data_IF_726850473284
#
_entry.id   IF_726850473284
#
_cell.length_a   1.000
_cell.length_b   1.000
_cell.length_c   1.000
_cell.angle_alpha   90.00
_cell.angle_beta   90.00
_cell.angle_gamma   90.00
#
_symmetry.space_group_name_H-M   'P 1'
#
loop_
_entity.id
_entity.type
_entity.pdbx_description
1 polymer ?
#
# COMPACT_ATOMS: atom_id res chain seq x y z
N UNK A 1 -7.73 3.70 -9.83
CA UNK A 1 -7.28 3.48 -9.01
C UNK A 1 -6.68 2.94 -9.54
N UNK A 2 -6.29 1.61 -9.86
CA UNK A 2 -5.53 0.53 -10.77
C UNK A 2 -4.42 1.46 -11.21
N UNK A 3 -4.73 2.11 -12.63
CA UNK A 3 -3.90 3.09 -13.80
C UNK A 3 -3.04 3.58 -12.78
N UNK A 4 -3.60 4.65 -11.35
CA UNK A 4 -2.57 5.59 -10.49
C UNK A 4 -1.63 4.88 -9.91
N UNK A 5 -2.04 3.87 -8.90
CA UNK A 5 -0.87 3.03 -8.63
C UNK A 5 -0.21 2.84 -9.76
N UNK A 6 -0.43 1.91 -10.52
CA UNK A 6 0.63 1.39 -11.92
C UNK A 6 1.05 2.53 -12.60
N UNK A 7 0.96 4.00 -12.60
CA UNK A 7 1.26 5.03 -13.30
C UNK A 7 2.44 4.87 -12.31
N UNK A 8 2.00 5.44 -10.80
CA UNK A 8 3.49 5.77 -9.61
C UNK A 8 4.40 4.58 -9.83
N UNK A 9 3.93 3.09 -9.80
CA UNK A 9 4.77 2.25 -9.47
C UNK A 9 6.17 2.30 -10.93
N UNK A 10 5.54 2.79 -11.63
CA UNK A 10 6.76 2.89 -12.99
C UNK A 10 7.74 4.09 -13.00
N UNK A 11 7.13 5.21 -12.17
CA UNK A 11 8.13 6.01 -11.58
C UNK A 11 9.36 6.02 -11.69
N UNK A 12 10.46 6.81 -12.17
CA UNK A 12 12.05 6.52 -11.40
C UNK A 12 12.15 7.10 -10.55
N UNK A 13 12.70 6.89 -9.56
CA UNK A 13 13.44 6.59 -8.31
C UNK A 13 11.93 6.21 -7.10
N UNK A 14 11.48 5.30 -7.64
CA UNK A 14 9.70 4.73 -6.78
C UNK A 14 10.97 3.78 -5.26
N UNK A 15 10.91 4.59 -4.19
CA UNK A 15 10.79 3.87 -3.11
C UNK A 15 10.19 3.95 -2.11
N UNK A 16 10.53 2.85 -1.29
CA UNK A 16 9.83 2.35 0.05
C UNK A 16 8.57 3.64 0.44
N UNK A 17 9.05 4.76 0.34
CA UNK A 17 8.54 5.59 1.08
C UNK A 17 7.71 6.34 -0.12
N UNK A 18 7.73 6.47 -1.29
CA UNK A 18 7.04 7.00 -2.13
C UNK A 18 5.73 5.31 -2.58
N UNK A 19 5.88 4.47 -2.43
CA UNK A 19 5.48 3.25 -1.92
C UNK A 19 4.49 3.44 -1.25
N UNK A 20 4.64 3.19 0.07
CA UNK A 20 4.06 3.30 1.62
C UNK A 20 2.73 4.77 0.88
N UNK A 21 3.04 5.55 0.68
CA UNK A 21 2.41 6.62 0.63
C UNK A 21 1.25 6.48 -0.67
N UNK A 22 1.91 5.95 -1.12
CA UNK A 22 0.59 5.30 -2.53
C UNK A 22 -0.47 4.30 -2.14
N UNK A 23 0.05 3.68 -1.13
CA UNK A 23 -0.89 2.47 -0.38
C UNK A 23 -1.58 3.71 0.36
N UNK A 24 -1.26 4.70 1.13
CA UNK A 24 -2.00 5.21 2.25
C UNK A 24 -3.28 6.07 1.67
N UNK A 25 -2.79 6.63 0.42
CA UNK A 25 -3.85 7.80 -0.60
C UNK A 25 -5.02 6.59 -1.43
N UNK A 26 -4.35 5.49 -1.50
CA UNK A 26 -5.55 4.56 -2.35
C UNK A 26 -6.01 3.92 -1.20
N UNK A 27 -5.89 4.07 0.00
CA UNK A 27 -6.78 3.16 1.38
C UNK A 27 -7.31 4.20 1.81
N UNK A 28 -6.98 5.14 1.87
CA UNK A 28 -7.79 6.59 2.09
C UNK A 28 -8.94 6.73 1.26
N UNK A 29 -8.92 6.51 0.08
CA UNK A 29 -10.08 6.68 -1.21
C UNK A 29 -10.93 5.87 -1.00
N UNK A 30 -10.37 4.35 -0.55
CA UNK A 30 -11.40 3.01 -0.75
C UNK A 30 -11.83 2.89 0.58
N UNK A 31 -11.62 3.05 1.86
CA UNK A 31 -11.99 3.67 2.83
C UNK A 31 -10.75 2.78 4.45
N UNK A 32 -10.12 3.52 4.82
CA UNK A 32 -9.18 3.25 6.02
C UNK A 32 -9.18 2.29 6.41
N UNK A 33 -10.83 2.74 7.11
CA UNK A 33 -10.86 1.21 8.56
C UNK A 33 -11.17 0.30 7.69
N UNK A 34 -12.03 0.08 6.71
CA UNK A 34 -12.41 -1.43 5.75
C UNK A 34 -10.75 -1.93 5.20
N UNK A 35 -9.95 -1.20 4.94
CA UNK A 35 -8.49 -1.78 4.50
C UNK A 35 -7.51 -2.23 5.65
N UNK A 36 -7.46 -1.04 6.80
CA UNK A 36 -7.00 -1.65 7.82
C UNK A 36 -7.81 -3.13 8.60
N UNK A 37 -8.71 -2.70 8.72
CA UNK A 37 -9.56 -4.16 9.12
C UNK A 37 -8.80 -5.61 8.90
N UNK A 38 -8.97 -5.76 7.12
CA UNK A 38 -8.24 -6.41 6.11
C UNK A 38 -7.06 -6.74 6.49
N UNK A 39 -6.18 -5.67 7.19
CA UNK A 39 -4.95 -6.41 7.43
C UNK A 39 -4.64 -6.62 9.07
N UNK A 40 -5.70 -6.63 9.91
CA UNK A 40 -5.66 -7.00 11.46
C UNK A 40 -5.11 -6.08 12.20
N UNK A 41 -5.24 -3.94 11.44
CA UNK A 41 -4.40 -3.23 11.92
C UNK A 41 -6.05 -1.84 12.97
N UNK A 42 -6.17 -1.32 13.82
CA UNK A 42 -6.67 -0.39 13.47
C UNK A 42 -6.41 1.03 12.68
N UNK A 43 -7.00 2.08 12.15
CA UNK A 43 -6.86 2.74 10.96
C UNK A 43 -5.87 3.85 11.60
N UNK A 44 -5.45 3.77 12.66
CA UNK A 44 -4.16 4.36 13.05
C UNK A 44 -3.09 4.12 12.76
N UNK A 45 -2.80 2.76 13.29
CA UNK A 45 -1.98 2.30 13.04
C UNK A 45 -1.45 2.20 11.68
N UNK A 46 -2.41 1.78 10.84
CA UNK A 46 -2.07 1.52 9.47
C UNK A 46 -2.00 2.71 8.60
N UNK A 47 -2.09 4.07 9.41
CA UNK A 47 -1.89 5.40 8.75
C UNK A 47 -0.28 5.32 9.38
N UNK A 48 0.13 5.30 10.79
CA UNK A 48 1.50 5.87 11.04
C UNK A 48 2.57 4.52 9.87
N UNK A 49 1.97 3.67 9.81
CA UNK A 49 3.07 2.43 8.97
C UNK A 49 3.08 2.91 7.69
N UNK A 50 1.71 3.48 6.73
CA UNK A 50 1.44 3.66 5.69
C UNK A 50 2.15 5.56 5.40
N UNK A 51 2.08 6.31 6.13
CA UNK A 51 2.62 7.57 6.61
C UNK A 51 4.64 7.45 6.89
N UNK A 52 5.17 6.43 6.90
CA UNK A 52 6.44 6.03 7.31
C UNK A 52 7.05 6.59 8.65
N UNK A 53 5.90 6.51 9.54
CA UNK A 53 6.35 6.56 11.01
C UNK A 53 6.77 5.29 11.50
N UNK A 54 6.10 4.28 10.83
CA UNK A 54 6.87 2.71 11.01
C UNK A 54 7.18 2.22 9.74
N UNK A 55 8.32 1.31 9.55
CA UNK A 55 9.07 0.30 8.60
C UNK A 55 7.49 -0.59 8.33
N UNK A 56 7.63 -0.18 6.82
CA UNK A 56 6.14 -1.00 5.88
C UNK A 56 6.77 -2.51 5.63
N UNK A 57 6.31 -3.43 6.55
CA UNK A 57 6.30 -4.63 5.97
C UNK A 57 5.10 -5.20 4.98
N UNK A 58 5.83 -6.01 4.93
CA UNK A 58 5.52 -6.84 3.59
C UNK A 58 3.92 -7.18 3.82
N UNK A 59 3.74 -8.09 5.09
CA UNK A 59 2.64 -8.42 5.44
C UNK A 59 1.35 -7.17 5.00
N UNK A 60 1.52 -6.44 5.56
CA UNK A 60 0.86 -4.76 5.12
C UNK A 60 0.38 -4.70 4.05
N UNK A 61 1.94 -4.67 3.04
CA UNK A 61 1.44 -4.81 1.83
C UNK A 61 0.29 -5.91 1.09
N UNK A 62 0.70 -6.54 1.39
CA UNK A 62 -0.18 -7.89 0.66
C UNK A 62 -1.42 -7.68 1.44
N UNK A 63 -1.86 -7.57 2.86
CA UNK A 63 -3.24 -6.90 3.54
C UNK A 63 -3.75 -5.86 2.33
N UNK A 64 -3.14 -4.77 2.33
CA UNK A 64 -3.84 -3.89 1.67
C UNK A 64 -4.21 -4.18 0.33
N UNK A 65 -3.42 -4.60 -0.67
CA UNK A 65 -3.32 -5.02 -2.05
C UNK A 65 -4.43 -5.86 -2.30
N UNK A 66 -4.58 -7.17 -1.26
CA UNK A 66 -5.74 -7.83 -0.98
C UNK A 66 -7.09 -6.75 -0.76
N UNK A 67 -7.03 -6.18 0.26
CA UNK A 67 -8.29 -5.19 0.42
C UNK A 67 -8.73 -4.32 -0.77
N UNK A 68 -7.97 -3.76 -1.46
CA UNK A 68 -7.99 -3.26 -2.74
C UNK A 68 -8.75 -4.00 -3.87
N UNK A 69 -8.60 -5.05 -3.91
CA UNK A 69 -8.50 -6.11 -4.84
C UNK A 69 -7.56 -6.07 -5.98
N UNK A 70 -6.37 -5.95 -5.83
CA UNK A 70 -5.53 -5.30 -6.44
C UNK A 70 -4.59 -6.64 -6.63
N UNK A 71 -3.90 -7.38 -7.68
CA UNK A 71 -2.92 -8.58 -7.47
C UNK A 71 -2.03 -7.95 -7.70
N UNK A 72 -0.64 -8.52 -6.98
CA UNK A 72 0.41 -8.10 -7.61
C UNK A 72 1.44 -9.64 -8.02
N UNK A 73 1.99 -8.67 -9.25
CA UNK A 73 3.11 -10.00 -9.97
C UNK A 73 4.51 -9.28 -9.73
N UNK A 74 5.04 -10.44 -8.98
CA UNK A 74 6.38 -10.63 -8.95
C UNK A 74 7.01 -11.22 -10.40
N UNK A 75 7.90 -10.32 -10.67
CA UNK A 75 8.93 -11.03 -11.72
C UNK A 75 10.53 -10.86 -11.12
N UNK A 76 10.95 -11.64 -11.46
CA UNK A 76 12.44 -12.15 -10.77
C UNK A 76 13.29 -11.38 -12.54
N UNK A 77 13.82 -10.36 -12.21
CA UNK A 77 15.00 -10.02 -13.38
C UNK A 77 16.60 -10.63 -12.59
N UNK A 78 16.53 -11.17 -13.61
CA UNK A 78 18.10 -12.31 -13.54
C UNK A 78 19.39 -11.26 -13.80
#
# INVERSE_FOLDING_TARGET
MADYLDTRLHMSHYDESTFARSLLLVSELHGMSLVAHACGLDSDAMRRQLNGTRPLYFDSVLGVTRALGIQLRLEASA
#
